data_IF_792396032264
#
_entry.id   IF_792396032264
#
_cell.length_a   1.000
_cell.length_b   1.000
_cell.length_c   1.000
_cell.angle_alpha   90.00
_cell.angle_beta   90.00
_cell.angle_gamma   90.00
#
_symmetry.space_group_name_H-M   'P 1'
#
loop_
_entity.id
_entity.type
_entity.pdbx_description
1 polymer ?
#
# COMPACT_ATOMS: atom_id res chain seq x y z
N UNK A 1 57.52 -60.01 -10.33
CA UNK A 1 57.08 -58.91 -8.70
C UNK A 1 57.36 -57.63 -9.37
N UNK A 2 56.35 -56.51 -9.50
CA UNK A 2 56.74 -55.15 -9.30
C UNK A 2 55.03 -54.54 -9.82
N UNK A 3 54.86 -53.82 -8.05
CA UNK A 3 53.58 -53.69 -8.02
C UNK A 3 53.39 -52.25 -8.03
N UNK A 4 52.20 -51.61 -8.64
CA UNK A 4 51.23 -50.77 -8.19
C UNK A 4 51.78 -49.07 -8.58
N UNK A 5 50.91 -48.24 -9.37
CA UNK A 5 50.40 -47.46 -8.64
C UNK A 5 49.93 -45.97 -9.74
N UNK A 6 48.60 -46.37 -9.40
CA UNK A 6 47.44 -45.33 -10.37
C UNK A 6 46.81 -44.34 -9.40
N UNK A 7 47.39 -43.10 -9.76
CA UNK A 7 47.25 -41.84 -8.85
C UNK A 7 46.10 -41.01 -9.62
N UNK A 8 44.80 -41.26 -8.95
CA UNK A 8 43.80 -40.48 -9.07
C UNK A 8 43.70 -39.32 -8.51
N UNK A 9 43.38 -38.00 -9.40
CA UNK A 9 43.39 -37.10 -9.39
C UNK A 9 42.10 -36.74 -9.13
N UNK A 10 41.64 -36.33 -7.84
CA UNK A 10 40.36 -36.01 -7.81
C UNK A 10 40.19 -34.29 -7.68
N UNK A 11 39.93 -33.64 -8.83
CA UNK A 11 39.50 -32.35 -9.18
C UNK A 11 38.00 -31.57 -8.27
N UNK A 12 38.35 -31.15 -6.60
CA UNK A 12 37.75 -30.44 -5.94
C UNK A 12 37.00 -29.26 -7.61
N UNK A 13 36.00 -29.29 -7.63
CA UNK A 13 35.49 -28.23 -8.67
C UNK A 13 34.71 -27.55 -7.11
N UNK A 14 35.20 -26.28 -6.27
CA UNK A 14 34.50 -25.35 -6.38
C UNK A 14 33.32 -24.46 -7.09
N UNK A 15 32.24 -25.17 -6.97
CA UNK A 15 31.12 -24.33 -7.44
C UNK A 15 31.07 -22.92 -6.32
N UNK A 16 32.19 -21.75 -7.06
CA UNK A 16 31.67 -20.41 -6.81
C UNK A 16 30.12 -20.07 -7.06
N UNK A 17 29.33 -19.90 -6.42
CA UNK A 17 28.00 -19.50 -6.96
C UNK A 17 27.61 -17.72 -7.26
N UNK A 18 28.20 -17.43 -8.25
CA UNK A 18 27.83 -16.25 -8.71
C UNK A 18 26.82 -15.95 -8.70
N UNK A 19 26.62 -14.83 -7.44
CA UNK A 19 24.54 -14.06 -8.00
C UNK A 19 24.61 -13.39 -8.78
N UNK A 20 24.31 -13.42 -9.96
CA UNK A 20 23.77 -13.09 -11.02
C UNK A 20 23.02 -11.90 -10.66
N UNK A 21 23.61 -10.71 -10.50
CA UNK A 21 22.84 -9.64 -10.30
C UNK A 21 21.28 -9.41 -11.16
N UNK A 22 20.41 -9.66 -11.14
CA UNK A 22 19.10 -9.87 -11.81
C UNK A 22 18.75 -8.28 -12.35
N UNK A 23 18.98 -7.99 -13.52
CA UNK A 23 19.15 -6.73 -14.08
C UNK A 23 17.34 -6.91 -14.18
N UNK A 24 16.47 -6.33 -13.23
CA UNK A 24 14.43 -6.30 -13.56
C UNK A 24 14.33 -4.88 -14.81
N UNK A 25 15.01 -4.09 -14.41
CA UNK A 25 14.74 -2.86 -15.65
C UNK A 25 16.01 -2.25 -16.18
N UNK A 26 15.67 -1.43 -17.51
CA UNK A 26 17.00 -0.60 -17.80
C UNK A 26 18.07 0.04 -16.51
N UNK A 27 17.65 0.58 -15.84
CA UNK A 27 17.95 1.51 -14.76
C UNK A 27 17.61 1.49 -13.72
N UNK A 28 17.36 -0.53 -13.24
CA UNK A 28 17.13 -0.70 -12.34
C UNK A 28 18.26 -2.09 -11.63
N UNK A 29 18.49 -2.26 -10.39
CA UNK A 29 19.55 -2.62 -10.16
C UNK A 29 19.49 -3.33 -8.92
N UNK A 30 19.57 -4.87 -8.32
CA UNK A 30 19.07 -5.38 -7.02
C UNK A 30 20.55 -6.15 -6.60
N UNK A 31 20.45 -5.74 -5.23
CA UNK A 31 21.70 -7.10 -4.84
C UNK A 31 20.98 -6.92 -2.81
N UNK A 32 20.81 -8.57 -2.50
CA UNK A 32 20.71 -8.79 -1.49
C UNK A 32 21.94 -9.34 -0.58
N UNK A 33 22.30 -7.86 0.69
CA UNK A 33 23.05 -8.50 1.14
C UNK A 33 23.20 -9.69 2.39
N UNK A 34 24.32 -9.81 2.93
CA UNK A 34 24.54 -11.50 3.79
C UNK A 34 23.36 -11.32 5.20
N UNK A 35 23.01 -9.98 5.55
CA UNK A 35 22.14 -9.97 6.32
C UNK A 35 20.97 -9.65 6.06
N UNK A 36 20.54 -10.15 5.14
CA UNK A 36 19.07 -10.35 4.47
C UNK A 36 18.66 -8.83 3.94
N UNK A 37 19.81 -7.58 3.62
CA UNK A 37 19.26 -6.52 3.33
C UNK A 37 18.68 -6.45 1.85
N UNK A 38 17.82 -6.18 1.49
CA UNK A 38 17.45 -5.73 -0.33
C UNK A 38 17.84 -4.77 -0.41
N UNK A 39 18.65 -4.74 -1.22
CA UNK A 39 19.00 -2.92 -1.87
C UNK A 39 18.50 -3.43 -3.21
N UNK A 40 17.70 -2.12 -3.47
CA UNK A 40 17.38 -1.33 -5.14
C UNK A 40 18.05 -0.20 -5.27
N UNK A 41 18.64 0.03 -6.41
CA UNK A 41 19.05 1.23 -6.77
C UNK A 41 18.41 0.84 -8.05
N UNK A 42 17.88 2.64 -8.50
CA UNK A 42 17.11 2.95 -9.43
C UNK A 42 17.94 4.52 -10.20
N UNK A 43 18.68 4.02 -11.26
CA UNK A 43 19.46 5.01 -12.02
C UNK A 43 18.47 6.58 -12.29
N UNK A 44 18.72 7.50 -12.24
CA UNK A 44 18.09 9.03 -13.17
C UNK A 44 19.28 10.11 -12.51
N UNK A 45 19.87 10.44 -13.82
CA UNK A 45 21.01 11.23 -13.49
C UNK A 45 20.50 12.78 -14.27
N UNK A 46 18.72 13.35 -14.06
CA UNK A 46 18.40 13.97 -14.56
C UNK A 46 18.43 15.30 -14.20
N UNK A 47 18.70 15.14 -12.67
CA UNK A 47 18.98 16.20 -11.52
C UNK A 47 19.86 15.54 -10.72
N UNK A 48 20.85 16.74 -9.70
CA UNK A 48 22.23 15.84 -9.37
C UNK A 48 21.93 15.87 -7.18
N UNK A 49 20.49 14.91 -7.92
CA UNK A 49 19.95 14.10 -6.20
C UNK A 49 19.59 13.35 -6.03
N UNK A 50 19.74 12.39 -4.83
CA UNK A 50 19.40 11.27 -4.55
C UNK A 50 18.60 10.74 -3.47
N UNK A 51 17.54 10.05 -4.10
CA UNK A 51 16.33 9.81 -2.77
C UNK A 51 16.94 8.27 -1.95
N UNK A 52 17.16 8.36 -0.64
CA UNK A 52 17.20 7.13 -0.13
C UNK A 52 15.86 6.81 0.75
N UNK A 53 15.73 5.67 0.46
CA UNK A 53 14.57 4.92 1.25
C UNK A 53 14.51 3.92 1.72
N UNK A 54 13.85 3.72 3.13
CA UNK A 54 13.83 2.52 3.76
C UNK A 54 12.06 2.13 4.24
N UNK A 55 11.93 1.03 3.45
CA UNK A 55 10.73 0.34 3.93
C UNK A 55 11.02 -0.68 4.68
N UNK A 56 9.93 -0.91 5.52
CA UNK A 56 9.46 -2.22 6.18
C UNK A 56 8.37 -2.77 6.21
N UNK A 57 8.30 -4.16 6.02
CA UNK A 57 6.58 -5.09 5.93
C UNK A 57 6.10 -4.69 7.20
N UNK A 58 5.60 -3.37 7.43
CA UNK A 58 5.25 -3.09 8.73
C UNK A 58 3.84 -2.43 8.31
N UNK A 59 2.72 -2.07 9.32
CA UNK A 59 1.74 -0.94 8.64
C UNK A 59 0.30 -1.69 9.45
N UNK A 60 -0.60 -0.61 9.36
CA UNK A 60 -1.61 -1.59 9.99
C UNK A 60 -1.86 -3.17 9.62
N UNK A 61 -1.54 -3.87 8.95
CA UNK A 61 -1.94 -4.82 9.22
C UNK A 61 -1.26 -5.73 10.02
N UNK A 62 -0.43 -5.58 10.39
CA UNK A 62 0.75 -6.13 11.52
C UNK A 62 0.20 -6.11 13.31
N UNK A 63 -0.91 -4.96 12.93
CA UNK A 63 -1.55 -4.26 14.65
C UNK A 63 -2.85 -4.84 15.10
N UNK A 64 -2.88 -5.98 16.19
CA UNK A 64 -3.70 -5.96 16.49
C UNK A 64 -4.62 -4.56 17.24
N UNK A 65 -5.94 -4.75 17.79
CA UNK A 65 -7.11 -3.53 18.68
C UNK A 65 -5.85 -2.97 19.58
N UNK A 66 -4.86 -3.29 20.53
CA UNK A 66 -4.18 -3.32 21.31
C UNK A 66 -3.17 -2.21 20.58
N UNK A 67 -2.24 -2.38 19.45
CA UNK A 67 -1.51 -2.00 18.89
C UNK A 67 -2.25 -1.02 17.58
N UNK A 68 -3.44 -0.51 17.44
CA UNK A 68 -3.67 -0.18 15.89
C UNK A 68 -3.89 1.47 16.25
N UNK A 69 -2.78 1.77 14.53
CA UNK A 69 -2.75 3.22 14.89
C UNK A 69 -0.98 2.82 15.13
N UNK A 70 -0.47 2.19 15.64
CA UNK A 70 1.46 2.68 16.45
C UNK A 70 1.87 2.36 15.78
N UNK A 71 2.09 1.65 14.18
CA UNK A 71 2.96 2.03 13.10
C UNK A 71 3.28 3.62 11.98
N UNK A 72 2.07 4.05 12.33
CA UNK A 72 2.00 5.63 12.20
C UNK A 72 2.25 6.45 13.06
N UNK A 73 2.22 6.39 14.50
CA UNK A 73 3.09 7.03 15.27
C UNK A 73 4.70 6.44 15.48
N UNK A 74 4.74 4.99 15.22
CA UNK A 74 6.05 5.00 15.16
C UNK A 74 6.90 5.32 13.81
N UNK A 75 6.05 5.87 12.96
CA UNK A 75 6.46 6.58 11.77
C UNK A 75 6.96 8.09 12.42
N UNK A 76 5.77 9.00 13.14
CA UNK A 76 6.29 9.99 13.56
C UNK A 76 7.28 10.25 14.23
N UNK A 77 7.83 9.09 15.22
CA UNK A 77 9.14 9.27 16.10
C UNK A 77 10.46 8.83 15.40
N UNK A 78 9.97 8.17 13.84
CA UNK A 78 11.59 8.02 13.20
C UNK A 78 12.42 9.35 13.18
N UNK A 79 11.86 10.53 13.00
CA UNK A 79 12.19 11.87 12.66
C UNK A 79 13.01 12.51 14.18
N UNK A 80 12.82 11.80 15.26
CA UNK A 80 12.96 11.93 16.37
C UNK A 80 14.48 11.63 17.16
N UNK A 81 14.99 11.66 18.43
CA UNK A 81 16.06 11.40 19.44
C UNK A 81 16.47 9.86 18.51
N UNK A 82 17.59 9.47 18.53
CA UNK A 82 17.93 8.07 17.97
C UNK A 82 19.68 8.50 18.70
N UNK A 83 20.34 7.04 18.58
CA UNK A 83 20.89 7.18 19.39
C UNK A 83 22.57 8.25 18.92
N UNK A 84 22.55 8.71 17.39
CA UNK A 84 23.48 9.29 17.19
C UNK A 84 22.88 11.16 16.84
N UNK A 85 22.06 11.19 17.20
CA UNK A 85 21.06 12.97 17.11
C UNK A 85 19.99 12.56 18.27
N UNK A 86 20.49 12.47 19.64
CA UNK A 86 19.55 12.33 20.93
C UNK A 86 18.72 13.29 21.47
N UNK A 87 18.35 14.20 20.65
CA UNK A 87 17.31 15.13 20.52
C UNK A 87 16.70 15.80 19.08
N UNK A 88 15.48 16.23 19.02
CA UNK A 88 14.70 17.20 18.03
C UNK A 88 15.89 17.69 17.15
N UNK A 89 16.61 18.88 17.74
CA UNK A 89 17.32 20.08 17.26
C UNK A 89 18.60 19.48 16.89
N UNK A 90 19.10 18.58 17.37
CA UNK A 90 20.41 18.28 16.44
C UNK A 90 20.12 17.01 15.73
N UNK A 91 18.61 16.19 15.26
CA UNK A 91 18.44 15.46 14.57
C UNK A 91 18.18 16.41 13.24
N UNK A 92 17.64 17.66 13.37
CA UNK A 92 17.42 18.90 12.52
C UNK A 92 18.44 19.72 11.99
N UNK A 93 19.20 19.53 13.08
CA UNK A 93 20.98 20.57 12.35
C UNK A 93 21.37 19.58 11.57
N UNK A 94 21.21 18.32 11.73
CA UNK A 94 22.27 17.63 10.64
C UNK A 94 21.31 17.44 9.66
N UNK A 95 19.90 17.23 9.51
CA UNK A 95 18.92 17.22 8.10
C UNK A 95 19.41 18.39 7.94
N UNK A 96 19.18 19.47 7.99
CA UNK A 96 19.72 20.49 7.34
C UNK A 96 20.97 20.82 6.95
N UNK A 97 21.91 20.57 7.56
CA UNK A 97 24.09 20.16 7.13
C UNK A 97 23.73 19.51 5.86
N UNK A 98 22.66 18.70 5.85
CA UNK A 98 22.78 17.71 4.92
C UNK A 98 21.85 18.03 3.57
N UNK A 99 21.39 18.99 3.93
CA UNK A 99 20.27 19.39 2.88
C UNK A 99 19.25 18.49 2.50
N UNK A 100 18.96 17.37 3.58
CA UNK A 100 17.77 16.86 3.48
C UNK A 100 16.64 17.20 3.26
N UNK A 101 15.48 16.61 2.28
CA UNK A 101 14.13 16.77 2.30
C UNK A 101 14.06 15.41 2.93
N UNK A 102 12.82 15.44 3.81
CA UNK A 102 12.22 14.36 4.66
C UNK A 102 10.90 13.97 4.61
N UNK A 103 10.49 12.36 4.41
CA UNK A 103 9.26 12.37 4.72
C UNK A 103 9.08 10.80 5.14
N UNK A 104 7.90 10.76 5.11
CA UNK A 104 7.61 9.20 5.28
C UNK A 104 5.87 8.88 4.98
N UNK A 105 5.71 7.49 4.66
CA UNK A 105 3.84 7.04 4.44
C UNK A 105 4.43 5.86 5.23
N UNK A 106 3.17 5.40 6.05
CA UNK A 106 2.35 4.47 6.80
C UNK A 106 1.14 4.01 5.72
N UNK A 107 1.09 2.62 5.22
CA UNK A 107 0.02 2.04 4.38
C UNK A 107 -0.27 0.95 5.53
N UNK A 108 -1.25 -0.02 4.74
CA UNK A 108 -1.29 -1.42 5.39
C UNK A 108 -0.20 -2.54 5.61
N UNK A 109 0.34 -2.47 4.60
CA UNK A 109 1.45 -3.26 4.42
C UNK A 109 2.66 -2.75 4.35
N UNK A 110 2.62 -1.74 4.12
CA UNK A 110 4.44 -0.72 4.19
C UNK A 110 4.76 0.26 4.97
N UNK A 111 5.49 0.71 5.82
CA UNK A 111 5.89 1.75 6.49
C UNK A 111 7.24 2.51 5.47
N UNK A 112 7.16 3.33 4.91
CA UNK A 112 8.51 3.59 3.70
C UNK A 112 9.11 5.20 5.04
N UNK A 113 9.91 5.36 4.91
CA UNK A 113 11.08 6.41 5.51
C UNK A 113 12.22 6.82 4.15
N UNK A 114 11.77 8.07 3.93
CA UNK A 114 12.96 8.60 2.89
C UNK A 114 13.37 9.71 3.21
N UNK A 115 14.53 10.58 2.68
CA UNK A 115 15.47 11.65 2.62
C UNK A 115 16.08 12.16 0.82
N UNK A 116 15.53 12.86 0.16
CA UNK A 116 15.93 13.70 -0.49
C UNK A 116 16.98 14.86 -0.15
N UNK A 117 18.34 14.39 -1.36
CA UNK A 117 19.19 15.24 -0.70
C UNK A 117 20.24 15.34 -1.96
N UNK A 118 21.10 16.31 -2.43
CA UNK A 118 22.41 16.54 -3.05
C UNK A 118 22.98 14.59 -3.42
N UNK A 119 23.20 14.37 -4.15
CA UNK A 119 23.34 13.46 -4.73
C UNK A 119 25.02 12.82 -3.79
N UNK A 120 25.90 13.72 -3.88
CA UNK A 120 27.17 14.38 -3.44
C UNK A 120 27.21 13.43 -1.72
N UNK A 121 25.61 14.04 -0.89
CA UNK A 121 25.65 13.66 0.26
C UNK A 121 25.07 12.33 0.85
N UNK A 122 25.19 11.25 -0.18
CA UNK A 122 24.50 9.60 -0.74
C UNK A 122 25.20 8.75 0.92
N UNK A 123 26.26 8.95 0.71
CA UNK A 123 26.61 8.27 1.92
C UNK A 123 26.58 9.10 3.17
N UNK A 124 26.91 10.39 4.12
CA UNK A 124 26.37 10.86 5.02
C UNK A 124 24.75 10.52 5.24
N UNK A 125 23.92 10.68 3.68
CA UNK A 125 22.66 10.77 4.19
C UNK A 125 22.23 9.16 4.35
N UNK A 126 23.16 7.78 4.08
CA UNK A 126 22.74 6.37 4.04
C UNK A 126 22.74 6.52 5.71
N UNK A 127 24.15 7.10 6.31
CA UNK A 127 24.21 7.03 7.74
C UNK A 127 23.10 7.32 8.75
N UNK A 128 22.95 8.86 8.18
CA UNK A 128 21.51 9.41 8.73
C UNK A 128 20.33 8.67 8.92
N UNK A 129 20.25 7.84 7.96
CA UNK A 129 19.22 6.43 7.70
C UNK A 129 19.59 5.72 8.66
N UNK A 130 20.47 4.96 8.89
CA UNK A 130 21.14 4.18 9.47
C UNK A 130 20.80 4.29 11.40
N UNK A 131 20.76 5.48 11.54
CA UNK A 131 20.69 5.98 13.07
C UNK A 131 19.41 5.79 13.40
N UNK A 132 18.67 6.39 12.43
CA UNK A 132 17.22 6.39 12.99
C UNK A 132 16.31 5.05 12.54
N UNK A 133 16.39 4.32 11.99
CA UNK A 133 16.14 3.37 11.45
C UNK A 133 16.40 2.00 12.55
N UNK A 134 18.07 2.16 12.91
CA UNK A 134 18.00 1.25 13.66
C UNK A 134 18.34 1.38 15.00
N UNK A 135 18.46 2.55 15.77
CA UNK A 135 18.81 2.75 16.60
C UNK A 135 17.60 4.49 17.30
N UNK A 136 16.24 4.20 17.15
CA UNK A 136 15.55 5.11 17.68
C UNK A 136 15.67 5.55 18.93
N UNK A 137 15.11 5.96 20.14
CA UNK A 137 15.46 6.62 21.41
C UNK A 137 14.15 7.35 21.51
N UNK A 138 12.36 6.74 22.11
CA UNK A 138 11.25 6.67 22.50
C UNK A 138 11.57 7.43 23.61
N UNK A 139 11.77 8.72 23.89
CA UNK A 139 11.87 9.47 24.58
C UNK A 139 9.95 9.80 25.18
N UNK A 140 9.86 9.90 26.68
CA UNK A 140 8.29 9.53 27.04
C UNK A 140 7.69 11.03 26.89
N UNK A 141 8.22 11.73 27.13
CA UNK A 141 8.09 13.20 26.72
C UNK A 141 7.90 14.16 25.36
N UNK A 142 9.06 13.40 24.10
CA UNK A 142 8.17 13.81 22.88
C UNK A 142 7.39 12.81 22.79
N UNK A 143 7.08 11.26 22.99
CA UNK A 143 5.80 10.89 22.46
C UNK A 143 4.50 11.30 22.92
N UNK A 144 5.09 11.87 24.06
CA UNK A 144 3.80 12.50 24.97
C UNK A 144 2.67 13.62 24.00
N UNK A 145 3.55 14.36 23.23
CA UNK A 145 3.54 15.13 22.06
C UNK A 145 3.00 15.09 20.91
N UNK A 146 3.83 13.33 20.36
CA UNK A 146 3.42 12.95 18.68
C UNK A 146 2.35 12.27 19.29
N UNK A 147 1.74 11.93 19.94
CA UNK A 147 0.29 11.08 20.58
C UNK A 147 -0.55 12.43 20.68
N UNK A 148 -0.73 13.15 21.16
CA UNK A 148 -1.63 14.24 20.66
C UNK A 148 -1.87 14.55 19.13
N UNK A 149 -0.55 14.73 18.61
CA UNK A 149 -0.40 15.42 17.25
C UNK A 149 -0.90 14.31 15.93
N UNK A 150 -0.79 13.02 16.44
CA UNK A 150 -1.24 11.86 15.40
C UNK A 150 -2.50 11.98 16.33
N UNK A 151 -3.32 11.86 17.25
CA UNK A 151 -4.51 12.29 17.57
C UNK A 151 -5.41 13.36 16.72
N UNK A 152 -4.95 14.34 16.60
CA UNK A 152 -4.89 15.60 16.23
C UNK A 152 -5.42 15.24 14.77
N UNK A 153 -4.24 14.56 13.95
CA UNK A 153 -4.90 14.60 12.95
C UNK A 153 -6.18 13.59 12.51
N UNK A 154 -5.42 11.94 13.35
CA UNK A 154 -6.91 12.06 13.67
C UNK A 154 -8.30 11.81 13.10
N UNK A 155 -8.49 12.99 14.23
CA UNK A 155 -9.42 14.13 14.61
C UNK A 155 -10.08 14.92 13.47
N UNK A 156 -8.57 15.41 12.77
CA UNK A 156 -8.87 16.35 11.34
C UNK A 156 -9.62 15.20 10.28
N UNK A 157 -8.92 13.87 10.16
CA UNK A 157 -10.18 12.73 9.36
C UNK A 157 -10.94 12.93 9.29
N UNK A 158 -11.55 12.74 10.58
CA UNK A 158 -13.24 12.79 11.54
C UNK A 158 -14.04 13.79 10.63
N UNK A 159 -13.13 14.81 10.97
CA UNK A 159 -13.90 15.79 10.76
C UNK A 159 -14.62 15.93 8.99
N UNK A 160 -13.96 15.13 7.60
CA UNK A 160 -14.88 14.75 6.73
C UNK A 160 -15.71 14.25 6.78
N UNK A 161 -17.02 14.68 6.08
CA UNK A 161 -18.25 14.03 6.40
C UNK A 161 -18.84 12.99 5.59
N UNK A 162 -17.77 12.39 4.86
CA UNK A 162 -17.53 11.18 4.43
C UNK A 162 -17.23 10.41 5.60
N UNK A 163 -16.27 10.40 6.44
CA UNK A 163 -16.00 9.36 7.54
C UNK A 163 -16.43 8.25 8.07
N UNK A 164 -18.25 8.65 8.36
CA UNK A 164 -18.48 7.81 9.06
C UNK A 164 -19.08 6.33 7.99
N UNK A 165 -19.44 6.98 6.95
CA UNK A 165 -19.67 5.91 6.15
C UNK A 165 -18.13 4.95 5.76
N UNK A 166 -17.27 5.54 5.40
CA UNK A 166 -15.80 4.97 5.01
C UNK A 166 -15.57 3.89 6.37
N UNK A 167 -15.75 4.35 7.66
CA UNK A 167 -15.04 3.66 8.94
C UNK A 167 -16.51 2.73 8.81
N UNK A 168 -17.76 2.73 8.85
CA UNK A 168 -18.47 1.41 9.11
C UNK A 168 -18.11 0.46 7.96
N UNK A 169 -17.97 1.24 6.74
CA UNK A 169 -17.78 0.18 5.28
C UNK A 169 -16.92 -0.74 6.02
N UNK A 170 -15.32 -0.21 6.85
CA UNK A 170 -14.38 -0.85 6.74
C UNK A 170 -14.86 -1.94 8.25
N UNK A 171 -15.47 -1.16 9.16
CA UNK A 171 -16.12 -2.28 10.37
C UNK A 171 -16.81 -3.73 9.99
N UNK A 172 -18.01 -3.17 8.91
CA UNK A 172 -18.48 -4.04 8.21
C UNK A 172 -17.88 -5.07 7.45
N UNK A 173 -16.71 -4.51 6.94
CA UNK A 173 -16.21 -5.43 5.40
C UNK A 173 -15.27 -6.36 6.35
N UNK A 174 -14.50 -5.75 7.42
CA UNK A 174 -13.39 -6.69 8.21
C UNK A 174 -13.47 -7.34 9.29
N UNK A 175 -14.75 -6.86 9.90
CA UNK A 175 -15.24 -7.63 11.19
C UNK A 175 -14.30 -6.95 12.27
N UNK A 176 -13.85 -8.52 13.25
CA UNK A 176 -12.74 -8.64 14.15
C UNK A 176 -11.06 -8.51 13.86
N UNK A 177 -10.99 -8.14 12.51
CA UNK A 177 -9.67 -7.13 11.55
C UNK A 177 -9.28 -6.56 11.34
N UNK A 178 -10.83 -5.64 11.75
CA UNK A 178 -10.70 -4.12 11.20
C UNK A 178 -9.47 -3.27 11.60
N UNK A 179 -8.57 -3.25 12.60
CA UNK A 179 -7.98 -2.67 12.79
C UNK A 179 -6.62 -2.58 11.69
N UNK A 180 -6.80 -4.07 11.30
CA UNK A 180 -5.61 -4.72 9.88
C UNK A 180 -5.92 -3.55 8.84
N UNK A 181 -6.93 -2.77 8.47
CA UNK A 181 -7.51 -2.05 7.91
C UNK A 181 -7.52 -0.28 8.25
N UNK A 182 -6.91 -0.11 9.24
CA UNK A 182 -7.48 1.08 10.16
C UNK A 182 -6.14 1.37 10.00
N UNK A 183 -5.59 2.47 8.90
CA UNK A 183 -4.13 2.97 9.44
C UNK A 183 -4.12 3.74 10.18
N UNK A 184 -5.28 5.11 10.26
CA UNK A 184 -5.02 5.87 11.52
C UNK A 184 -5.05 5.52 12.93
N UNK A 185 -5.47 4.30 12.88
CA UNK A 185 -5.71 3.93 14.50
C UNK A 185 -7.11 4.00 15.10
N UNK A 186 -6.52 3.78 16.77
CA UNK A 186 -8.00 4.20 17.69
C UNK A 186 -7.38 5.42 18.48
N UNK A 187 -8.12 6.38 18.92
CA UNK A 187 -7.38 7.34 19.82
C UNK A 187 -7.23 6.84 21.23
N UNK A 188 -7.81 6.21 21.63
CA UNK A 188 -7.28 5.35 23.15
C UNK A 188 -6.34 4.82 22.78
N UNK A 189 -6.04 3.93 21.74
CA UNK A 189 -4.96 3.42 21.86
C UNK A 189 -3.26 4.09 21.58
N UNK A 190 -3.75 5.43 20.80
CA UNK A 190 -2.46 6.66 20.24
C UNK A 190 -2.14 7.22 21.91
N UNK A 191 -3.18 7.76 22.52
CA UNK A 191 -3.12 8.61 22.93
C UNK A 191 -2.12 7.47 24.39
N UNK A 192 -2.81 6.10 24.79
CA UNK A 192 -1.90 5.62 25.29
C UNK A 192 -0.73 4.94 25.71
N UNK A 193 -0.13 5.50 24.07
CA UNK A 193 0.90 4.65 23.22
C UNK A 193 2.31 5.39 24.70
N UNK A 194 2.67 3.83 24.64
CA UNK A 194 4.33 4.02 25.62
C UNK A 194 5.49 3.50 24.99
N UNK A 195 6.45 4.12 24.83
CA UNK A 195 8.13 3.74 24.84
C UNK A 195 8.49 2.12 24.37
N UNK A 196 7.48 1.51 25.45
CA UNK A 196 7.56 -0.17 25.78
C UNK A 196 7.03 -0.58 24.60
N UNK A 197 5.91 -0.06 23.99
CA UNK A 197 4.88 -0.69 22.60
C UNK A 197 5.90 -0.10 21.51
N UNK A 198 6.70 0.98 21.70
CA UNK A 198 6.92 1.12 20.00
C UNK A 198 8.37 0.31 20.27
N UNK A 199 9.07 -0.03 21.06
CA UNK A 199 9.86 -0.39 21.19
C UNK A 199 9.43 -2.27 20.64
N UNK A 200 8.22 -2.77 21.58
CA UNK A 200 7.86 -4.29 20.63
C UNK A 200 7.74 -4.00 19.46
N UNK A 201 7.23 -3.29 18.43
CA UNK A 201 7.03 -2.98 17.03
C UNK A 201 8.60 -2.86 16.68
N UNK A 202 9.68 -2.05 16.95
CA UNK A 202 11.10 -2.29 16.35
C UNK A 202 11.20 -3.92 16.64
N UNK A 203 11.50 -4.62 17.84
CA UNK A 203 12.15 -5.95 17.62
C UNK A 203 10.85 -6.75 17.13
N UNK A 204 10.10 -6.58 16.94
CA UNK A 204 9.04 -7.36 15.69
C UNK A 204 9.71 -7.66 13.89
N UNK A 205 9.38 -6.36 13.81
CA UNK A 205 9.60 -6.04 12.25
C UNK A 205 10.79 -4.93 11.63
N UNK A 206 11.70 -4.00 12.81
CA UNK A 206 12.05 -3.48 12.15
C UNK A 206 14.24 -3.79 11.60
N UNK A 207 13.96 -4.98 10.79
CA UNK A 207 14.78 -5.96 10.43
C UNK A 207 15.39 -6.15 9.24
N UNK A 208 16.64 -6.31 8.90
CA UNK A 208 17.06 -5.90 7.64
C UNK A 208 16.82 -6.79 6.21
N UNK A 209 16.26 -8.26 7.36
CA UNK A 209 15.77 -9.66 5.94
C UNK A 209 14.04 -9.34 6.12
N UNK A 210 13.64 -7.98 6.88
CA UNK A 210 12.35 -7.46 7.01
C UNK A 210 12.10 -6.06 5.79
N UNK A 211 13.39 -5.67 5.64
CA UNK A 211 13.43 -4.59 5.10
C UNK A 211 13.99 -4.36 3.79
N UNK A 212 13.76 -3.48 2.81
CA UNK A 212 14.17 -2.71 1.35
C UNK A 212 14.42 -1.24 1.71
N UNK A 213 15.94 -1.26 0.76
CA UNK A 213 16.80 -0.16 0.80
C UNK A 213 16.51 0.13 -0.67
N UNK A 214 15.69 1.66 -1.09
CA UNK A 214 16.16 1.73 -2.38
C UNK A 214 17.12 3.16 -2.57
N UNK A 215 17.71 3.54 -3.36
CA UNK A 215 18.65 4.38 -3.52
C UNK A 215 18.01 4.81 -5.26
N UNK A 216 17.65 5.76 -5.54
CA UNK A 216 16.98 6.23 -6.51
C UNK A 216 17.84 7.52 -6.79
N UNK A 217 17.99 7.89 -8.21
CA UNK A 217 18.80 9.57 -8.20
C UNK A 217 20.08 9.06 -9.24
N UNK A 218 20.42 10.57 -9.25
CA UNK A 218 21.65 10.90 -10.03
C UNK A 218 23.10 10.06 -9.07
N UNK A 219 23.13 8.21 -8.94
CA UNK A 219 24.25 7.43 -8.35
C UNK A 219 24.84 6.65 -9.14
N UNK A 220 25.93 6.11 -8.76
CA UNK A 220 26.95 5.43 -9.37
C UNK A 220 26.15 4.10 -8.73
N UNK A 221 26.19 2.97 -9.34
CA UNK A 221 25.74 1.70 -8.93
C UNK A 221 26.43 0.90 -8.07
N UNK A 222 27.70 0.71 -8.53
CA UNK A 222 28.64 0.44 -7.54
C UNK A 222 28.89 1.30 -5.80
N UNK A 223 28.66 2.39 -6.27
CA UNK A 223 29.09 3.23 -5.26
C UNK A 223 27.95 3.01 -3.88
N UNK A 224 26.69 3.39 -5.20
CA UNK A 224 25.50 2.49 -4.00
C UNK A 224 25.29 1.63 -3.42
N UNK A 225 25.67 0.23 -4.06
CA UNK A 225 26.00 -0.79 -3.01
C UNK A 225 26.76 -0.92 -2.32
N UNK A 226 28.03 -0.06 -2.99
CA UNK A 226 29.30 -0.23 -1.59
C UNK A 226 29.08 0.60 -0.22
N UNK A 227 28.32 1.73 -0.28
CA UNK A 227 27.56 2.45 0.50
C UNK A 227 27.02 1.78 1.53
N UNK A 228 25.97 1.62 0.55
CA UNK A 228 25.07 0.83 1.49
C UNK A 228 25.88 -0.62 2.62
N UNK A 229 26.59 -1.11 1.73
CA UNK A 229 26.69 -2.31 2.35
C UNK A 229 27.55 -1.99 3.70
N UNK A 230 28.59 -0.99 3.66
CA UNK A 230 29.52 -0.39 4.86
C UNK A 230 28.32 0.10 5.84
N UNK A 231 27.33 1.03 5.72
CA UNK A 231 26.75 1.35 6.39
C UNK A 231 25.60 0.03 7.23
N UNK A 232 25.18 -0.30 6.16
CA UNK A 232 23.78 -1.59 6.40
C UNK A 232 24.52 -2.76 7.23
N UNK A 233 25.48 -3.27 6.48
CA UNK A 233 25.90 -4.70 6.87
C UNK A 233 26.53 -5.55 7.80
N UNK A 234 26.27 -4.36 8.91
CA UNK A 234 26.65 -4.76 10.54
C UNK A 234 25.37 -4.87 10.80
N UNK A 235 24.04 -4.73 10.43
CA UNK A 235 22.99 -5.01 11.06
C UNK A 235 22.90 -6.12 10.79
N UNK A 236 22.52 -6.41 12.20
CA UNK A 236 21.85 -8.15 12.23
C UNK A 236 20.61 -9.07 11.52
N UNK A 237 20.65 -9.85 11.27
CA UNK A 237 19.30 -10.33 10.77
C UNK A 237 18.55 -10.61 11.73
N UNK A 238 17.44 -10.72 11.73
CA UNK A 238 16.46 -11.30 12.81
C UNK A 238 16.76 -12.86 12.84
N UNK A 239 16.01 -13.39 14.00
CA UNK A 239 16.46 -14.43 14.25
C UNK A 239 15.62 -15.83 14.18
N UNK A 240 13.98 -14.78 13.87
CA UNK A 240 13.07 -15.38 13.37
C UNK A 240 12.59 -14.83 12.13
N UNK A 241 11.17 -15.33 11.25
CA UNK A 241 10.60 -15.11 10.46
C UNK A 241 9.04 -14.12 11.22
N UNK A 242 9.31 -12.83 11.53
CA UNK A 242 8.25 -12.38 12.21
C UNK A 242 6.47 -12.44 11.49
N UNK A 243 6.61 -13.07 10.62
CA UNK A 243 5.00 -13.31 9.94
C UNK A 243 4.65 -15.20 9.77
N UNK A 244 5.74 -16.24 10.90
CA UNK A 244 5.84 -17.47 10.60
C UNK A 244 5.60 -17.22 12.80
N UNK A 245 6.01 -16.18 13.16
CA UNK A 245 6.15 -15.69 14.94
C UNK A 245 4.65 -15.55 15.50
N UNK A 246 4.51 -14.69 14.35
CA UNK A 246 2.88 -14.17 14.50
C UNK A 246 2.17 -13.47 13.45
N UNK A 247 1.32 -14.95 12.87
CA UNK A 247 0.82 -14.93 11.66
C UNK A 247 -0.27 -13.67 12.30
N UNK A 248 -0.33 -13.03 10.63
CA UNK A 248 -1.39 -12.25 10.13
C UNK A 248 -2.80 -13.32 9.97
N UNK A 249 -3.77 -13.36 10.67
CA UNK A 249 -5.14 -13.36 10.26
C UNK A 249 -5.61 -13.08 9.37
N UNK A 250 -6.34 -14.44 8.56
CA UNK A 250 -6.75 -13.98 7.75
C UNK A 250 -7.87 -13.16 7.73
N UNK A 251 -8.72 -12.39 6.52
CA UNK A 251 -10.27 -11.59 6.87
C UNK A 251 -10.91 -13.26 6.12
N UNK A 252 -12.13 -12.89 7.03
CA UNK A 252 -13.37 -14.17 6.89
C UNK A 252 -13.93 -13.51 6.05
N UNK A 253 -14.87 -14.12 5.09
CA UNK A 253 -15.12 -13.67 3.86
C UNK A 253 -16.86 -13.23 4.30
N UNK A 254 -17.39 -12.59 3.63
CA UNK A 254 -18.78 -12.00 4.12
C UNK A 254 -19.62 -13.20 3.93
N UNK A 255 -20.72 -13.29 4.61
CA UNK A 255 -21.58 -14.34 4.75
C UNK A 255 -22.89 -13.92 3.88
N UNK A 256 -23.17 -13.13 4.14
CA UNK A 256 -24.41 -12.38 3.30
C UNK A 256 -23.88 -10.92 3.36
N UNK A 257 -25.25 -10.18 2.14
CA UNK A 257 -25.16 -8.89 1.86
C UNK A 257 -25.28 -8.35 3.14
N UNK A 258 -25.02 -7.36 3.47
CA UNK A 258 -25.20 -6.40 4.59
C UNK A 258 -25.38 -5.06 4.44
N UNK A 259 -26.36 -4.08 5.09
CA UNK A 259 -26.76 -3.00 4.46
C UNK A 259 -26.81 -2.03 5.51
N UNK A 260 -26.08 -0.84 5.83
CA UNK A 260 -26.48 0.08 7.03
C UNK A 260 -26.86 1.25 5.88
N UNK A 261 -27.55 1.89 6.71
CA UNK A 261 -27.72 3.60 6.59
C UNK A 261 -27.06 4.57 7.89
N UNK A 262 -26.43 5.19 7.26
CA UNK A 262 -25.86 6.77 8.26
C UNK A 262 -26.93 8.36 8.27
N UNK A 263 -27.41 8.32 9.27
CA UNK A 263 -27.88 9.88 8.97
C UNK A 263 -26.57 10.41 9.70
N UNK A 264 -26.68 11.73 9.06
CA UNK A 264 -25.47 12.75 9.24
C UNK A 264 -26.37 14.12 8.98
N UNK A 265 -25.74 14.80 9.82
CA UNK A 265 -26.22 16.55 9.87
C UNK A 265 -25.00 16.86 9.17
N UNK A 266 -24.12 16.78 8.75
CA UNK A 266 -22.94 17.73 7.97
C UNK A 266 -22.66 16.94 6.27
N UNK A 267 -23.75 16.16 5.98
CA UNK A 267 -23.51 15.43 4.82
C UNK A 267 -24.40 16.50 3.85
N UNK A 268 -24.06 16.92 2.80
CA UNK A 268 -25.02 17.96 1.71
C UNK A 268 -25.70 17.22 0.56
N UNK A 269 -24.63 16.19 0.67
CA UNK A 269 -25.12 14.82 -1.12
C UNK A 269 -25.24 13.84 -0.24
N UNK A 270 -26.02 12.88 -0.85
CA UNK A 270 -26.20 11.33 -0.41
C UNK A 270 -24.58 10.67 -1.30
N UNK A 271 -24.59 9.59 -0.19
CA UNK A 271 -23.45 8.56 -0.99
C UNK A 271 -23.82 7.30 -0.89
N UNK A 272 -23.79 6.67 -1.63
CA UNK A 272 -23.74 5.01 -1.44
C UNK A 272 -22.38 4.29 -1.67
N UNK A 273 -22.10 3.21 -1.07
CA UNK A 273 -20.95 2.64 -0.89
C UNK A 273 -21.30 1.16 -0.92
N UNK A 274 -20.80 0.24 -2.03
CA UNK A 274 -20.70 -0.68 -2.27
C UNK A 274 -19.38 -1.70 -1.90
N UNK A 275 -19.06 -2.59 -1.50
CA UNK A 275 -17.88 -2.89 -1.39
C UNK A 275 -17.72 -4.56 -1.40
N UNK A 276 -16.91 -5.11 -1.82
CA UNK A 276 -16.02 -6.63 -1.94
C UNK A 276 -14.75 -7.15 -1.29
N UNK A 277 -14.84 -8.26 -1.24
CA UNK A 277 -13.29 -8.71 -0.58
C UNK A 277 -12.53 -9.30 -2.13
N UNK A 278 -11.68 -8.76 -2.44
CA UNK A 278 -11.16 -9.01 -3.85
C UNK A 278 -10.19 -9.73 -4.02
N UNK A 279 -9.46 -10.07 -4.98
CA UNK A 279 -8.39 -10.57 -5.33
C UNK A 279 -7.22 -10.23 -4.02
N UNK A 280 -6.27 -10.90 -4.10
CA UNK A 280 -4.92 -10.24 -3.21
C UNK A 280 -3.74 -10.93 -4.30
N UNK A 281 -2.17 -10.61 -3.77
CA UNK A 281 -1.16 -10.94 -4.50
C UNK A 281 -0.66 -12.58 -4.15
N UNK A 282 -1.02 -12.95 -2.83
CA UNK A 282 -0.61 -14.34 -2.42
C UNK A 282 -1.71 -15.57 -2.94
N UNK A 283 -3.07 -15.26 -3.32
CA UNK A 283 -3.45 -16.02 -3.78
C UNK A 283 -4.34 -16.05 -5.10
N UNK A 284 -4.13 -15.26 -5.89
CA UNK A 284 -4.96 -14.63 -6.98
C UNK A 284 -4.42 -13.31 -7.58
N UNK A 285 -2.93 -13.19 -8.11
CA UNK A 285 -2.16 -12.87 -9.04
C UNK A 285 -2.91 -12.12 -10.13
N UNK A 286 -3.28 -13.12 -11.29
CA UNK A 286 -3.97 -13.01 -12.55
C UNK A 286 -5.30 -11.91 -12.02
N UNK A 287 -6.21 -12.29 -11.01
CA UNK A 287 -7.38 -11.34 -10.85
C UNK A 287 -6.67 -10.16 -10.27
N UNK A 288 -6.26 -9.69 -9.61
CA UNK A 288 -5.45 -8.22 -9.51
C UNK A 288 -5.59 -7.55 -10.54
N UNK A 289 -4.68 -7.96 -11.18
CA UNK A 289 -4.33 -7.24 -12.87
C UNK A 289 -5.91 -6.85 -13.57
N UNK A 290 -6.74 -7.88 -13.55
CA UNK A 290 -7.97 -8.16 -13.93
C UNK A 290 -8.78 -7.20 -13.31
N UNK A 291 -8.79 -7.20 -12.17
CA UNK A 291 -9.53 -5.77 -11.10
C UNK A 291 -9.17 -4.60 -11.58
N UNK A 292 -7.73 -4.44 -12.14
CA UNK A 292 -7.24 -2.69 -12.19
C UNK A 292 -7.95 -2.67 -13.84
N UNK A 293 -7.90 -3.54 -14.63
CA UNK A 293 -8.05 -3.19 -15.81
C UNK A 293 -10.13 -3.27 -16.18
N UNK A 294 -10.39 -3.73 -14.99
CA UNK A 294 -11.93 -3.66 -15.14
C UNK A 294 -12.16 -2.39 -14.26
N UNK A 295 -11.98 -2.12 -13.30
CA UNK A 295 -12.02 -0.56 -12.83
C UNK A 295 -11.66 0.21 -13.83
N UNK A 296 -10.60 0.12 -14.26
CA UNK A 296 -10.18 1.38 -15.31
C UNK A 296 -11.10 2.04 -16.38
N UNK A 297 -11.65 0.31 -17.51
CA UNK A 297 -13.04 0.53 -18.07
C UNK A 297 -14.18 1.30 -17.35
N UNK A 298 -14.73 1.04 -16.97
CA UNK A 298 -16.09 1.11 -16.05
C UNK A 298 -15.62 3.14 -15.55
N UNK A 299 -14.70 3.09 -15.02
CA UNK A 299 -14.92 4.21 -14.44
C UNK A 299 -14.39 5.60 -16.01
N UNK A 300 -14.00 5.23 -16.91
CA UNK A 300 -14.20 6.05 -18.27
C UNK A 300 -15.21 6.69 -18.40
N UNK A 301 -15.09 8.00 -18.75
CA UNK A 301 -16.70 9.01 -19.32
C UNK A 301 -17.49 8.20 -20.14
N UNK A 302 -16.92 7.15 -21.10
CA UNK A 302 -17.52 6.47 -22.19
C UNK A 302 -18.15 5.13 -22.07
N UNK A 303 -18.06 4.97 -20.82
CA UNK A 303 -18.34 3.51 -20.50
C UNK A 303 -20.11 3.21 -20.13
N UNK A 304 -20.71 1.90 -20.12
CA UNK A 304 -21.91 1.98 -19.75
C UNK A 304 -22.45 2.20 -18.83
N UNK A 305 -21.49 2.35 -17.61
CA UNK A 305 -21.62 2.52 -15.92
C UNK A 305 -21.71 4.11 -16.05
N UNK A 306 -21.04 5.05 -16.66
CA UNK A 306 -20.71 6.90 -16.63
C UNK A 306 -22.19 6.98 -17.42
N UNK A 307 -22.44 6.30 -18.41
CA UNK A 307 -23.81 6.55 -20.06
C UNK A 307 -24.57 5.91 -18.74
N UNK A 308 -25.17 5.45 -17.89
CA UNK A 308 -26.21 4.80 -17.25
C UNK A 308 -26.75 5.86 -15.83
N UNK A 309 -25.09 5.72 -15.20
CA UNK A 309 -25.40 7.10 -13.85
C UNK A 309 -25.34 8.19 -13.94
N UNK A 310 -24.31 8.94 -14.79
CA UNK A 310 -23.87 10.63 -14.67
C UNK A 310 -24.61 10.92 -15.87
N UNK A 311 -24.55 10.01 -17.36
CA UNK A 311 -25.15 11.29 -18.39
C UNK A 311 -26.66 10.77 -18.53
N UNK A 312 -27.21 9.93 -17.60
CA UNK A 312 -28.65 10.08 -17.61
C UNK A 312 -29.34 10.86 -16.16
N UNK A 313 -28.30 11.91 -15.27
CA UNK A 313 -28.65 12.82 -14.45
C UNK A 313 -28.76 11.89 -13.25
N UNK A 314 -28.49 10.65 -13.26
CA UNK A 314 -28.89 9.65 -11.58
C UNK A 314 -27.95 10.06 -10.51
N UNK A 315 -26.42 10.18 -10.88
CA UNK A 315 -25.62 10.58 -9.94
C UNK A 315 -24.78 11.55 -10.64
N UNK A 316 -23.64 12.19 -9.33
CA UNK A 316 -22.91 13.43 -9.95
C UNK A 316 -21.50 12.57 -10.02
N UNK A 317 -21.80 11.55 -9.15
CA UNK A 317 -20.19 10.77 -9.21
C UNK A 317 -20.79 9.07 -9.32
N UNK A 318 -19.64 8.45 -9.51
CA UNK A 318 -19.54 7.19 -9.59
C UNK A 318 -18.50 6.50 -10.02
N UNK A 319 -17.77 6.01 -9.09
CA UNK A 319 -16.71 5.23 -9.26
C UNK A 319 -16.04 3.51 -8.77
N UNK A 320 -15.55 3.01 -9.59
CA UNK A 320 -15.55 1.94 -9.11
C UNK A 320 -13.80 1.83 -8.79
N UNK A 321 -13.68 0.70 -7.44
CA UNK A 321 -11.95 1.17 -7.11
C UNK A 321 -11.82 0.05 -6.99
N UNK A 322 -10.40 -0.98 -7.11
CA UNK A 322 -9.80 -1.72 -6.50
C UNK A 322 -8.22 -1.36 -5.78
N UNK A 323 -8.15 -2.05 -5.00
CA UNK A 323 -6.79 -1.55 -4.13
C UNK A 323 -5.99 -3.09 -3.88
N UNK A 324 -4.90 -3.04 -4.68
CA UNK A 324 -3.70 -4.73 -4.73
C UNK A 324 -3.74 -4.46 -2.71
N UNK A 325 -3.74 -5.53 -2.07
CA UNK A 325 -2.82 -5.89 -0.86
C UNK A 325 -2.54 -7.01 -0.95
N UNK A 326 -1.40 -7.71 -0.52
CA UNK A 326 -1.05 -9.03 -0.67
C UNK A 326 -2.04 -9.70 0.85
N UNK A 327 -3.04 -8.89 2.02
CA UNK A 327 -3.82 -9.65 2.73
C UNK A 327 -5.18 -9.09 2.31
N UNK A 328 -6.12 -9.83 1.31
CA UNK A 328 -6.85 -9.06 0.84
C UNK A 328 -7.33 -7.84 0.02
N UNK A 329 -7.27 -7.55 -0.97
CA UNK A 329 -7.81 -6.31 -1.49
C UNK A 329 -9.38 -5.98 -1.30
N UNK A 330 -9.53 -4.75 -0.90
CA UNK A 330 -11.09 -4.42 -1.28
C UNK A 330 -11.42 -3.97 -2.51
N UNK A 331 -12.61 -4.06 -3.10
CA UNK A 331 -13.28 -3.64 -4.19
C UNK A 331 -13.99 -2.91 -3.89
N UNK A 332 -14.61 -1.40 -3.84
CA UNK A 332 -15.23 -0.30 -3.48
C UNK A 332 -15.83 -0.07 -5.05
N UNK A 333 -17.35 -0.08 -4.77
CA UNK A 333 -17.93 1.02 -5.93
C UNK A 333 -19.16 1.88 -5.39
N UNK A 334 -18.52 3.28 -5.43
CA UNK A 334 -18.76 4.62 -4.54
C UNK A 334 -19.83 5.43 -5.39
N UNK A 335 -20.98 5.84 -5.00
CA UNK A 335 -21.98 6.84 -6.40
C UNK A 335 -22.98 8.08 -4.84
N UNK A 336 -22.24 9.07 -5.23
CA UNK A 336 -23.64 10.60 -5.04
C UNK A 336 -24.34 10.13 -5.76
N UNK A 337 -25.43 10.11 -5.64
CA UNK A 337 -26.70 10.17 -6.11
C UNK A 337 -26.98 11.32 -6.69
N UNK A 338 -28.46 11.97 -7.68
CA UNK A 338 -28.69 13.09 -7.33
C UNK A 338 -29.58 13.05 -6.68
N UNK A 339 -29.98 14.06 -5.67
CA UNK A 339 -30.69 13.88 -4.07
C UNK A 339 -32.03 14.00 -4.71
N UNK A 340 -32.94 14.14 -5.58
CA UNK A 340 -34.62 14.20 -6.24
C UNK A 340 -34.56 12.26 -7.17
N UNK A 341 -33.08 11.91 -7.02
CA UNK A 341 -33.27 10.37 -7.74
C UNK A 341 -32.56 9.35 -7.27
N UNK A 342 -32.08 8.98 -5.94
CA UNK A 342 -32.04 8.36 -4.98
C UNK A 342 -32.24 7.04 -5.17
N UNK A 343 -33.54 6.50 -4.91
CA UNK A 343 -33.71 5.14 -4.99
C UNK A 343 -33.65 4.70 -6.87
N UNK A 344 -34.32 5.37 -7.54
CA UNK A 344 -33.68 5.45 -8.88
C UNK A 344 -32.12 4.91 -9.49
N UNK A 345 -31.12 5.87 -8.76
CA UNK A 345 -30.06 5.65 -8.85
C UNK A 345 -29.22 4.45 -8.26
N UNK A 346 -30.10 4.42 -7.23
CA UNK A 346 -29.64 2.53 -6.31
C UNK A 346 -30.16 1.53 -7.15
N UNK A 347 -31.21 1.56 -7.75
CA UNK A 347 -31.83 0.52 -8.50
C UNK A 347 -30.53 0.40 -9.61
N UNK A 348 -30.64 1.57 -10.53
CA UNK A 348 -29.65 1.63 -11.64
C UNK A 348 -28.47 0.71 -11.16
N UNK A 349 -27.72 1.34 -10.07
CA UNK A 349 -26.60 0.79 -9.59
C UNK A 349 -26.47 -1.19 -9.33
N UNK A 350 -27.45 -1.41 -8.96
CA UNK A 350 -28.06 -3.13 -8.68
C UNK A 350 -28.05 -3.53 -10.38
N UNK A 351 -28.61 -2.61 -10.79
CA UNK A 351 -28.69 -3.43 -12.45
C UNK A 351 -27.02 -2.84 -13.17
N UNK A 352 -26.58 -2.02 -13.22
CA UNK A 352 -25.48 -2.06 -13.82
C UNK A 352 -24.95 -2.95 -13.10
N UNK A 353 -24.16 -3.65 -11.96
CA UNK A 353 -22.96 -4.56 -10.98
C UNK A 353 -24.04 -5.98 -12.05
N UNK A 354 -25.30 -6.19 -12.06
CA UNK A 354 -25.83 -7.27 -12.32
C UNK A 354 -25.63 -7.28 -13.99
N UNK A 355 -24.94 -6.28 -14.76
CA UNK A 355 -25.06 -6.15 -16.16
C UNK A 355 -23.24 -6.61 -16.39
N UNK A 356 -22.44 -6.44 -15.16
CA UNK A 356 -20.91 -6.17 -15.55
C UNK A 356 -20.15 -7.06 -16.06
N UNK A 357 -20.94 -8.51 -16.35
CA UNK A 357 -20.57 -9.91 -16.79
C UNK A 357 -21.09 -10.39 -17.51
N UNK A 358 -21.65 -10.02 -18.32
CA UNK A 358 -22.19 -9.30 -19.67
C UNK A 358 -21.30 -9.18 -20.82
N UNK A 359 -21.72 -10.40 -21.86
CA UNK A 359 -20.14 -10.08 -23.06
C UNK A 359 -20.00 -8.49 -24.07
N UNK A 360 -21.49 -8.15 -23.47
CA UNK A 360 -21.29 -7.03 -24.55
C UNK A 360 -21.18 -5.86 -23.77
N UNK A 361 -20.91 -5.64 -22.39
CA UNK A 361 -20.77 -4.44 -21.24
C UNK A 361 -19.55 -3.86 -21.63
N UNK A 362 -18.47 -4.17 -22.11
CA UNK A 362 -16.82 -3.83 -22.22
C UNK A 362 -17.00 -4.31 -23.88
N UNK A 363 -16.75 -3.31 -24.71
CA UNK A 363 -16.25 -3.19 -25.97
C UNK A 363 -15.00 -3.97 -26.36
N UNK A 364 -14.17 -4.18 -26.87
CA UNK A 364 -12.63 -4.75 -27.34
C UNK A 364 -11.97 -3.17 -27.47
N UNK A 365 -12.52 -2.51 -28.02
CA UNK A 365 -11.80 -1.12 -28.33
C UNK A 365 -11.80 -0.44 -26.73
N UNK A 366 -12.35 -0.48 -25.74
CA UNK A 366 -12.76 -0.08 -24.53
C UNK A 366 -11.45 -0.76 -23.72
N UNK A 367 -11.39 -2.04 -23.67
CA UNK A 367 -10.68 -3.14 -23.16
C UNK A 367 -9.25 -2.50 -23.82
N UNK A 368 -8.62 -2.81 -25.19
CA UNK A 368 -7.39 -2.54 -26.01
C UNK A 368 -6.97 -0.73 -25.30
N UNK A 369 -7.61 0.18 -25.08
CA UNK A 369 -8.02 1.66 -24.74
C UNK A 369 -7.39 1.65 -23.37
N UNK A 370 -7.91 0.85 -22.57
CA UNK A 370 -7.50 0.83 -20.84
C UNK A 370 -6.44 -0.03 -21.09
N UNK A 371 -6.32 -0.77 -21.26
CA UNK A 371 -4.40 -1.29 -21.49
C UNK A 371 -3.34 -0.04 -21.92
N UNK A 372 -3.70 0.66 -23.04
CA UNK A 372 -2.90 1.26 -23.56
C UNK A 372 -2.71 2.66 -21.92
N UNK A 373 -4.17 3.10 -21.81
CA UNK A 373 -4.25 4.01 -20.95
C UNK A 373 -3.25 4.01 -19.85
N UNK A 374 -3.59 2.50 -18.95
CA UNK A 374 -2.93 2.39 -17.95
C UNK A 374 -1.50 1.98 -18.03
N UNK A 375 -1.24 1.74 -19.24
CA UNK A 375 0.55 1.30 -19.73
C UNK A 375 1.15 2.85 -19.50
N UNK A 376 0.78 3.96 -20.04
CA UNK A 376 1.00 5.16 -19.88
C UNK A 376 0.92 6.05 -18.40
N UNK A 377 -0.26 5.81 -17.48
CA UNK A 377 -0.29 5.97 -16.58
C UNK A 377 1.24 5.46 -15.64
N UNK A 378 1.37 4.07 -15.84
CA UNK A 378 2.88 3.98 -15.38
C UNK A 378 4.26 4.46 -15.54
N UNK A 379 4.40 4.74 -16.90
CA UNK A 379 5.35 5.39 -17.13
C UNK A 379 5.39 6.88 -16.17
N UNK A 380 4.01 7.57 -16.48
CA UNK A 380 3.77 9.12 -16.01
C UNK A 380 4.41 8.42 -14.10
N UNK A 381 3.80 8.14 -13.61
CA UNK A 381 4.28 7.58 -12.40
C UNK A 381 5.58 7.04 -12.08
N UNK A 382 6.72 6.85 -12.78
CA UNK A 382 7.90 6.57 -12.78
C UNK A 382 9.00 8.00 -13.28
N UNK A 383 7.97 8.98 -13.99
CA UNK A 383 8.64 10.48 -13.93
C UNK A 383 9.81 11.10 -12.55
N UNK A 384 8.93 11.14 -11.67
CA UNK A 384 9.89 11.75 -10.52
C UNK A 384 10.04 10.48 -9.96
N UNK A 385 11.92 10.60 -9.70
CA UNK A 385 12.63 9.20 -9.15
C UNK A 385 12.13 9.29 -7.45
N UNK A 386 11.40 10.13 -6.38
CA UNK A 386 11.28 9.86 -5.37
C UNK A 386 9.98 9.24 -5.29
N UNK A 387 8.76 9.34 -6.19
CA UNK A 387 7.79 8.72 -6.05
C UNK A 387 7.71 7.20 -6.76
N UNK A 388 8.63 6.96 -7.53
CA UNK A 388 9.43 5.80 -8.27
C UNK A 388 9.90 5.00 -6.83
N UNK A 389 10.73 5.20 -5.99
CA UNK A 389 11.02 4.60 -4.63
C UNK A 389 10.29 4.38 -4.07
N UNK A 390 8.84 4.96 -3.88
CA UNK A 390 8.15 4.87 -3.02
C UNK A 390 7.36 3.53 -3.93
N UNK A 391 6.87 3.64 -4.89
CA UNK A 391 6.15 2.62 -6.00
C UNK A 391 6.56 0.98 -5.52
N UNK A 392 8.17 0.95 -6.27
CA UNK A 392 8.75 0.16 -5.73
C UNK A 392 9.12 -0.60 -3.87
N UNK A 393 8.40 0.35 -3.42
CA UNK A 393 8.75 -0.33 -1.86
C UNK A 393 7.39 -0.64 -2.00
N UNK A 394 5.98 -0.18 -2.02
CA UNK A 394 5.02 -0.48 -2.01
C UNK A 394 4.85 -1.73 -2.58
N UNK A 395 4.97 -1.93 -3.79
CA UNK A 395 5.01 -3.18 -4.36
C UNK A 395 6.06 -4.47 -3.90
N UNK A 396 7.25 -4.16 -3.35
CA UNK A 396 7.94 -4.89 -2.87
C UNK A 396 7.04 -5.71 -1.41
N UNK A 397 6.73 -4.36 -0.69
CA UNK A 397 5.61 -4.90 0.55
C UNK A 397 4.24 -6.10 -0.07
N UNK A 398 3.14 -5.11 -0.35
CA UNK A 398 1.97 -5.92 -1.15
C UNK A 398 1.90 -6.76 -2.38
N UNK A 399 2.97 -6.87 -2.92
CA UNK A 399 3.37 -8.08 -3.80
C UNK A 399 4.73 -8.54 -3.94
N UNK A 400 5.45 -7.53 -5.16
CA UNK A 400 6.49 -8.31 -5.39
C UNK A 400 7.55 -7.13 -6.15
N UNK A 401 8.84 -6.92 -6.36
CA UNK A 401 9.14 -6.09 -7.39
C UNK A 401 8.87 -6.80 -8.66
N UNK A 402 9.45 -8.25 -8.68
CA UNK A 402 8.95 -8.98 -10.23
C UNK A 402 7.17 -8.39 -10.67
N UNK A 403 6.16 -8.81 -9.33
CA UNK A 403 4.86 -8.24 -10.25
C UNK A 403 4.93 -6.85 -10.76
N UNK A 404 5.86 -5.81 -9.92
CA UNK A 404 5.17 -4.87 -10.86
C UNK A 404 6.42 -4.26 -12.12
N UNK A 405 7.49 -5.10 -12.27
CA UNK A 405 8.36 -5.13 -13.21
C UNK A 405 8.00 -6.11 -14.43
N UNK A 406 6.75 -6.46 -14.42
CA UNK A 406 5.92 -7.37 -15.33
C UNK A 406 4.45 -6.84 -15.50
N UNK A 407 4.30 -5.61 -14.75
CA UNK A 407 2.71 -5.31 -14.77
C UNK A 407 2.81 -5.33 -15.72
N UNK A 408 3.09 -4.34 -16.58
CA UNK A 408 2.62 -3.80 -18.04
C UNK A 408 2.33 -5.14 -19.07
N UNK A 409 3.17 -6.08 -19.04
CA UNK A 409 2.77 -7.35 -19.71
C UNK A 409 1.72 -8.00 -19.43
N UNK A 410 1.62 -8.31 -18.02
CA UNK A 410 0.69 -9.03 -17.78
C UNK A 410 -0.51 -8.42 -17.81
N UNK A 411 -0.91 -7.07 -17.62
CA UNK A 411 -1.98 -6.28 -18.20
C UNK A 411 -2.59 -6.46 -19.49
N UNK A 412 -1.30 -6.35 -20.30
CA UNK A 412 -1.24 -6.28 -22.22
C UNK A 412 -2.02 -7.80 -22.50
N UNK A 413 -1.74 -8.83 -21.34
CA UNK A 413 -2.40 -10.59 -21.52
C UNK A 413 -3.74 -10.55 -20.99
N UNK A 414 -4.12 -9.56 -20.38
CA UNK A 414 -5.80 -9.64 -19.99
C UNK A 414 -6.78 -9.67 -20.93
N UNK A 415 -7.30 -10.74 -21.23
CA UNK A 415 -8.43 -11.10 -21.95
C UNK A 415 -10.26 -10.60 -21.45
N UNK A 416 -10.91 -10.49 -22.59
CA UNK A 416 -12.38 -10.55 -21.79
C UNK A 416 -12.84 -11.64 -21.18
N UNK A 417 -12.72 -12.81 -20.65
CA UNK A 417 -12.55 -13.77 -20.19
C UNK A 417 -11.94 -13.21 -18.86
N UNK A 418 -11.11 -12.92 -18.69
CA UNK A 418 -10.40 -12.90 -17.31
C UNK A 418 -10.85 -11.91 -16.76
N UNK A 419 -11.72 -10.68 -17.41
CA UNK A 419 -12.53 -9.53 -16.94
C UNK A 419 -14.01 -9.99 -16.21
N UNK A 420 -14.91 -10.84 -17.48
CA UNK A 420 -15.93 -11.64 -17.14
C UNK A 420 -15.89 -12.91 -15.39
N UNK A 421 -14.49 -13.34 -15.55
CA UNK A 421 -14.66 -14.21 -14.22
C UNK A 421 -13.87 -13.71 -13.37
N UNK A 422 -13.61 -12.32 -13.48
CA UNK A 422 -13.18 -11.28 -11.99
C UNK A 422 -14.44 -11.24 -11.32
N UNK A 423 -15.14 -10.68 -12.29
CA UNK A 423 -17.06 -10.27 -11.96
C UNK A 423 -17.45 -11.41 -11.27
N UNK A 424 -17.45 -12.40 -11.82
CA UNK A 424 -18.26 -13.39 -11.40
C UNK A 424 -17.71 -14.02 -10.44
N UNK A 425 -16.08 -13.68 -10.20
CA UNK A 425 -15.77 -14.58 -8.70
C UNK A 425 -15.55 -13.85 -7.25
N UNK A 426 -15.52 -12.43 -8.11
CA UNK A 426 -15.37 -11.38 -6.77
C UNK A 426 -16.53 -9.77 -6.67
N UNK A 427 -17.52 -10.19 -7.89
CA UNK A 427 -18.49 -8.94 -7.37
C UNK A 427 -19.93 -9.63 -7.44
N UNK A 428 -20.40 -10.43 -8.53
CA UNK A 428 -21.65 -10.40 -9.11
C UNK A 428 -22.05 -11.85 -8.38
N UNK A 429 -23.33 -12.19 -7.67
CA UNK A 429 -23.87 -13.14 -6.54
C UNK A 429 -22.87 -13.37 -5.60
N UNK A 430 -21.85 -12.36 -5.06
CA UNK A 430 -21.02 -12.42 -3.72
C UNK A 430 -21.27 -11.40 -2.51
N UNK A 431 -21.77 -11.84 -2.05
CA UNK A 431 -21.98 -11.20 -0.39
C UNK A 431 -20.91 -9.99 -0.53
N UNK A 432 -22.16 -8.67 -0.14
CA UNK A 432 -20.99 -7.55 0.11
C UNK A 432 -21.44 -6.32 1.12
N UNK A 433 -20.76 -5.92 1.54
CA UNK A 433 -21.26 -4.76 2.28
C UNK A 433 -21.58 -3.37 1.57
N UNK A 434 -22.98 -2.91 1.94
CA UNK A 434 -23.77 -1.58 1.20
C UNK A 434 -24.05 -0.91 2.32
N UNK A 435 -23.53 0.57 2.36
CA UNK A 435 -23.47 1.85 2.81
C UNK A 435 -24.50 2.90 2.49
N UNK A 436 -25.49 3.40 2.66
CA UNK A 436 -25.69 4.81 2.36
C UNK A 436 -25.85 5.65 3.37
N UNK A 437 -24.94 7.29 3.21
CA UNK A 437 -24.76 8.19 3.86
C UNK A 437 -25.95 8.85 3.69
N UNK A 438 -26.88 9.88 4.21
CA UNK A 438 -28.02 10.71 3.82
C UNK A 438 -27.65 11.69 4.75
N UNK A 439 -28.28 12.90 4.72
CA UNK A 439 -28.75 13.96 5.30
C UNK A 439 -29.77 13.57 5.93
N UNK A 440 -29.64 13.71 7.38
CA UNK A 440 -31.00 13.33 8.82
C UNK A 440 -32.41 14.31 7.96
N UNK A 441 -32.13 15.29 7.34
CA UNK A 441 -33.49 16.15 6.55
C UNK A 441 -33.64 15.27 6.03
N UNK A 442 -33.64 14.50 5.19
CA UNK A 442 -33.90 14.10 3.88
C UNK A 442 -34.72 12.35 4.33
N UNK A 443 -33.85 11.95 5.48
CA UNK A 443 -34.87 10.74 5.40
C UNK A 443 -36.07 10.25 5.96
N UNK A 444 -36.98 10.99 5.93
CA UNK A 444 -38.40 11.12 5.62
C UNK A 444 -38.89 11.40 4.69
N UNK A 445 -38.71 12.05 3.97
CA UNK A 445 -39.20 12.09 2.54
C UNK A 445 -38.53 10.99 1.68
N UNK A 446 -37.00 10.33 1.51
CA UNK A 446 -36.88 9.28 1.13
C UNK A 446 -36.68 7.85 1.36
N UNK A 447 -36.93 7.75 2.54
CA UNK A 447 -37.12 6.40 3.08
C UNK A 447 -36.44 5.39 2.28
N UNK A 448 -34.83 5.28 3.04
CA UNK A 448 -33.82 4.92 2.77
C UNK A 448 -34.26 2.87 2.97
N UNK A 449 -34.98 3.01 4.03
CA UNK A 449 -35.07 2.02 4.82
C UNK A 449 -35.94 0.95 4.07
N UNK A 450 -36.92 1.47 3.05
CA UNK A 450 -37.95 0.95 2.69
C UNK A 450 -37.22 0.13 1.10
N UNK A 451 -36.56 0.82 0.43
CA UNK A 451 -35.85 0.24 -0.74
C UNK A 451 -33.73 -0.41 -0.80
N UNK A 452 -33.10 0.08 0.70
CA UNK A 452 -31.85 -0.04 0.28
C UNK A 452 -31.55 -1.40 1.21
N UNK A 453 -31.87 -2.38 0.53
CA UNK A 453 -31.46 -3.59 1.04
C UNK A 453 -31.17 -5.22 0.22
#
# INVERSE_FOLDING_TARGET
MRSKLLLTVVLVVSCISVFSQQKIAENMYFKKLSNGLEILVVIDNTVPLATIEMACRNGSFTESDDYNGLSHLYEHLFFKANKDYPNFESFNKRSNELEITSNANTREEVVNYYFTLPSANLKPGLKFMNSAIRYPIFIKEDMAMENEIVNAEFTRQESSPLYPLIDADKKHMWGDNYSRKNVIGNHDVILSATPSKMDSIKNKYYWPNNSVLVIAGDVKVDEAFSSAEDVFGSWKASPFDPFKKWPIPEFKPLIKNDYYIIESTKMPVPYMLFSWHGPDTRNDIPGTYAADVFSFIVNQNGSKLKKALINSGLAQEASVNYYTQKYTGPISFMVSPNPAKIKECYEEALKQIALWDEEDYLSEVQIERAKRLLSISQVERREVTSDYAHLLSFWWASASVDYYTHYEENLNKITRADLLNYVRKYIKGKPFCAGMIINKSSVNAVKPQEFFK
#
